data_IF_397491298430
#
_entry.id   IF_397491298430
#
_cell.length_a   1.000
_cell.length_b   1.000
_cell.length_c   1.000
_cell.angle_alpha   90.00
_cell.angle_beta   90.00
_cell.angle_gamma   90.00
#
_symmetry.space_group_name_H-M   'P 1'
#
loop_
_entity.id
_entity.type
_entity.pdbx_description
1 polymer ?
#
# COMPACT_ATOMS: atom_id res chain seq x y z
N UNK A 1 13.04 16.72 1.76
CA UNK A 1 13.74 16.18 0.29
C UNK A 1 13.65 14.23 0.67
N UNK A 2 14.48 13.99 1.50
CA UNK A 2 14.18 12.32 1.67
C UNK A 2 12.90 11.72 1.37
N UNK A 3 11.81 12.37 2.63
CA UNK A 3 10.62 11.75 2.64
C UNK A 3 9.78 11.99 1.29
N UNK A 4 9.78 12.98 0.70
CA UNK A 4 9.21 12.84 -0.86
C UNK A 4 9.41 11.50 -1.16
N UNK A 5 10.99 11.09 -1.50
CA UNK A 5 11.47 9.89 -2.55
C UNK A 5 11.05 9.02 -1.61
N UNK A 6 11.31 8.64 -0.69
CA UNK A 6 10.26 7.27 0.18
C UNK A 6 8.83 7.11 -0.04
N UNK A 7 8.13 8.53 0.01
CA UNK A 7 6.31 8.20 -0.60
C UNK A 7 6.19 8.22 -1.92
N UNK A 8 7.13 8.28 -2.41
CA UNK A 8 7.32 7.80 -3.96
C UNK A 8 7.78 6.89 -4.63
N UNK A 9 8.36 6.22 -4.02
CA UNK A 9 8.73 4.49 -4.04
C UNK A 9 7.68 3.68 -3.45
N UNK A 10 7.34 4.14 -2.55
CA UNK A 10 6.51 3.28 -1.88
C UNK A 10 4.73 3.69 -3.15
N UNK A 11 4.43 4.51 -3.14
CA UNK A 11 3.69 4.81 -4.36
C UNK A 11 3.70 4.01 -5.47
N UNK A 12 4.70 4.54 -6.04
CA UNK A 12 5.15 3.37 -7.51
C UNK A 12 5.18 1.87 -7.24
N UNK A 13 5.72 1.38 -6.23
CA UNK A 13 5.28 0.25 -5.88
C UNK A 13 3.81 -0.43 -5.36
N UNK A 14 3.32 0.44 -4.84
CA UNK A 14 1.90 -0.09 -4.20
C UNK A 14 0.88 0.57 -5.62
N UNK A 15 0.86 1.29 -6.71
CA UNK A 15 0.44 1.40 -7.83
C UNK A 15 0.80 0.18 -9.08
N UNK A 16 1.52 -0.50 -8.77
CA UNK A 16 2.23 -1.65 -9.58
C UNK A 16 1.45 -2.26 -9.03
N UNK A 17 1.41 -2.69 -7.89
CA UNK A 17 0.63 -4.20 -7.04
C UNK A 17 -0.96 -3.67 -7.27
N UNK A 18 -1.33 -2.76 -7.34
CA UNK A 18 -2.58 -2.48 -7.78
C UNK A 18 -3.40 -2.81 -9.11
N UNK A 19 -2.35 -2.28 -9.88
CA UNK A 19 -2.14 -2.46 -10.90
C UNK A 19 -2.29 -4.31 -11.73
N UNK A 20 -1.65 -5.13 -10.58
CA UNK A 20 -1.25 -6.20 -11.46
C UNK A 20 -2.52 -6.86 -10.39
N UNK A 21 -2.93 -6.57 -9.52
CA UNK A 21 -4.02 -7.46 -8.77
C UNK A 21 -5.33 -6.91 -9.59
N UNK A 22 -5.40 -5.53 -10.20
CA UNK A 22 -6.57 -5.34 -10.93
C UNK A 22 -6.61 -6.32 -12.09
N UNK A 23 -5.27 -6.68 -12.79
CA UNK A 23 -5.16 -7.00 -14.09
C UNK A 23 -6.06 -8.81 -14.28
N UNK A 24 -5.35 -9.06 -13.00
CA UNK A 24 -5.29 -10.78 -13.03
C UNK A 24 -7.13 -11.03 -12.08
N UNK A 25 -7.46 -10.57 -10.91
CA UNK A 25 -8.51 -10.36 -10.50
C UNK A 25 -9.99 -9.66 -11.23
N UNK A 26 -9.70 -8.86 -12.04
CA UNK A 26 -10.80 -7.80 -11.85
C UNK A 26 -11.48 -8.57 -13.26
N UNK A 27 -12.03 -9.85 -13.49
CA UNK A 27 -12.46 -10.39 -15.13
C UNK A 27 -13.52 -10.30 -15.57
N UNK A 28 -14.44 -8.76 -14.54
CA UNK A 28 -16.07 -8.14 -14.88
C UNK A 28 -16.90 -8.74 -14.49
N UNK A 29 -16.68 -9.96 -13.33
CA UNK A 29 -17.45 -9.80 -12.22
C UNK A 29 -17.78 -8.53 -11.24
N UNK A 30 -19.30 -8.29 -11.05
CA UNK A 30 -19.97 -7.14 -10.47
C UNK A 30 -19.09 -6.56 -9.05
N UNK A 31 -18.38 -7.90 -8.56
CA UNK A 31 -17.34 -7.32 -7.67
C UNK A 31 -15.70 -7.28 -7.80
N UNK A 32 -15.20 -6.42 -8.27
CA UNK A 32 -13.68 -6.26 -8.85
C UNK A 32 -12.95 -6.47 -7.47
N UNK A 33 -12.33 -7.82 -7.60
CA UNK A 33 -12.12 -8.69 -6.63
C UNK A 33 -10.27 -8.24 -6.61
N UNK A 34 -9.53 -7.80 -7.40
CA UNK A 34 -8.34 -7.08 -7.22
C UNK A 34 -8.35 -6.12 -6.66
N UNK A 35 -9.37 -4.70 -6.79
CA UNK A 35 -9.36 -3.92 -6.15
C UNK A 35 -9.81 -3.92 -4.79
N UNK A 36 -10.75 -4.66 -4.59
CA UNK A 36 -11.06 -5.24 -3.13
C UNK A 36 -10.08 -6.06 -2.23
N UNK A 37 -9.13 -6.57 -3.16
CA UNK A 37 -8.00 -7.51 -2.34
C UNK A 37 -6.72 -6.49 -2.32
N UNK A 38 -6.88 -5.32 -3.07
CA UNK A 38 -5.68 -4.09 -2.99
C UNK A 38 -6.11 -3.57 -1.66
N UNK A 39 -7.49 -3.26 -1.59
CA UNK A 39 -7.99 -2.50 -0.27
C UNK A 39 -8.26 -3.29 1.10
N UNK A 40 -8.27 -4.40 0.92
CA UNK A 40 -7.77 -5.30 2.49
C UNK A 40 -6.61 -5.30 2.81
N UNK A 41 -5.77 -5.63 1.66
CA UNK A 41 -4.18 -5.73 1.70
C UNK A 41 -3.20 -4.47 2.47
N UNK A 42 -3.85 -3.15 1.69
CA UNK A 42 -3.46 -2.12 1.81
C UNK A 42 -4.06 -1.28 3.14
N UNK A 43 -5.33 -1.78 3.41
CA UNK A 43 -5.63 -1.25 5.03
C UNK A 43 -5.02 -2.04 5.79
N UNK A 44 -4.74 -3.36 5.79
CA UNK A 44 -4.19 -4.33 6.76
C UNK A 44 -2.88 -4.00 6.90
N UNK A 45 -1.47 -3.60 5.96
CA UNK A 45 -0.25 -3.40 5.73
C UNK A 45 -0.44 -1.99 6.57
N UNK A 46 -1.20 -1.05 6.64
CA UNK A 46 -0.90 0.03 7.41
C UNK A 46 -1.23 -0.14 8.89
N UNK A 47 -2.43 -0.41 9.02
CA UNK A 47 -2.69 -1.17 10.46
C UNK A 47 -1.24 -1.72 10.93
N UNK A 48 -0.26 -2.60 10.48
CA UNK A 48 0.13 -3.72 10.94
C UNK A 48 1.63 -1.98 11.39
N UNK A 49 2.15 -1.38 9.99
CA UNK A 49 3.08 -0.45 10.12
C UNK A 49 2.88 0.60 10.71
N UNK A 50 1.61 1.43 10.84
CA UNK A 50 1.52 2.28 12.12
C UNK A 50 1.70 1.39 13.33
N UNK A 51 1.02 0.44 14.16
CA UNK A 51 1.24 -0.51 14.95
C UNK A 51 2.58 -0.57 15.21
N UNK A 52 3.18 -0.87 14.57
CA UNK A 52 5.08 -1.46 14.72
C UNK A 52 5.76 -0.17 14.62
N UNK A 53 5.31 0.83 13.69
CA UNK A 53 6.30 2.14 13.97
C UNK A 53 5.78 3.22 15.15
N UNK A 54 4.70 2.95 15.59
CA UNK A 54 4.70 3.67 17.02
C UNK A 54 5.36 3.24 18.21
N UNK A 55 5.98 1.85 18.08
CA UNK A 55 6.41 1.68 19.24
C UNK A 55 8.41 1.75 19.02
N UNK A 56 8.61 2.15 17.91
CA UNK A 56 10.47 2.38 17.31
C UNK A 56 10.03 3.79 16.66
N UNK A 57 9.40 4.61 16.51
CA UNK A 57 9.39 6.32 16.13
C UNK A 57 10.23 6.46 14.78
N UNK A 58 9.56 5.16 14.00
CA UNK A 58 10.27 5.04 12.38
C UNK A 58 9.71 5.54 11.74
N UNK A 59 9.61 6.63 11.38
CA UNK A 59 9.15 7.70 10.28
C UNK A 59 9.36 6.92 9.14
N UNK A 60 10.46 6.44 9.11
CA UNK A 60 10.54 5.77 7.38
C UNK A 60 9.37 4.87 6.48
N UNK A 61 9.44 3.59 7.75
CA UNK A 61 8.08 2.99 7.73
C UNK A 61 7.10 3.13 7.36
N UNK A 62 6.70 4.63 8.13
CA UNK A 62 5.92 5.19 7.68
C UNK A 62 5.61 6.06 6.78
N UNK A 63 6.32 6.77 5.75
CA UNK A 63 6.63 7.43 4.67
C UNK A 63 6.57 6.42 3.70
N UNK A 64 7.16 5.54 3.85
CA UNK A 64 7.44 4.81 2.72
C UNK A 64 5.96 3.26 2.64
N UNK A 65 4.97 3.13 3.50
CA UNK A 65 4.25 1.75 3.57
C UNK A 65 3.00 2.20 4.18
N UNK A 66 3.13 3.44 4.57
CA UNK A 66 1.46 4.08 4.93
C UNK A 66 0.97 5.23 4.50
N UNK A 67 2.09 6.14 4.18
CA UNK A 67 1.40 7.53 3.05
C UNK A 67 1.86 6.76 1.31
N UNK A 68 3.05 5.77 1.20
CA UNK A 68 3.42 6.09 0.16
C UNK A 68 2.62 4.64 -1.03
N UNK A 69 2.43 3.19 -0.06
CA UNK A 69 2.43 2.00 -0.38
C UNK A 69 0.65 2.21 -0.66
#
# INVERSE_FOLDING_TARGET
>A
MKNFLLIFLGGGMGSVFRYLLGRWLNTGAILPWGTFLANVLGSFLIGVVIGYASRTENQVLIFLLAVGF
#
